data_IF_180032907142
#
_entry.id   IF_180032907142
#
_cell.length_a   1.000
_cell.length_b   1.000
_cell.length_c   1.000
_cell.angle_alpha   90.00
_cell.angle_beta   90.00
_cell.angle_gamma   90.00
#
_symmetry.space_group_name_H-M   'P 1'
#
loop_
_entity.id
_entity.type
_entity.pdbx_description
1 polymer ?
#
# COMPACT_ATOMS: atom_id res chain seq x y z
N UNK A 1 -9.01 -7.20 3.98
CA UNK A 1 -7.59 -6.67 4.60
C UNK A 1 -6.30 -6.83 3.31
N UNK A 2 -5.60 -5.69 3.38
CA UNK A 2 -4.55 -5.94 2.07
C UNK A 2 -3.31 -6.45 2.98
N UNK A 3 -2.99 -7.69 3.07
CA UNK A 3 -2.38 -8.29 3.76
C UNK A 3 -0.78 -8.06 3.37
N UNK A 4 -0.34 -7.82 1.98
CA UNK A 4 0.81 -6.93 1.29
C UNK A 4 0.94 -6.15 1.68
N UNK A 5 0.24 -4.88 1.64
CA UNK A 5 0.58 -3.64 1.55
C UNK A 5 1.43 -3.29 3.07
N UNK A 6 0.68 -4.03 4.09
CA UNK A 6 1.23 -3.99 5.78
C UNK A 6 2.42 -4.93 5.55
N UNK A 7 2.94 -5.96 4.89
CA UNK A 7 4.13 -6.54 4.95
C UNK A 7 5.12 -5.89 4.37
N UNK A 8 4.77 -5.36 3.53
CA UNK A 8 5.89 -4.53 2.76
C UNK A 8 6.09 -3.13 3.48
N UNK A 9 5.08 -2.51 4.17
CA UNK A 9 5.71 -1.89 5.31
C UNK A 9 6.17 -2.57 6.43
N UNK A 10 6.20 -3.03 6.46
CA UNK A 10 6.57 -4.11 8.33
C UNK A 10 8.43 -4.36 7.14
N UNK A 11 8.44 -4.75 6.07
CA UNK A 11 9.62 -5.25 5.70
C UNK A 11 10.41 -3.89 5.83
N UNK A 12 10.29 -3.06 5.89
CA UNK A 12 10.79 -1.71 5.48
C UNK A 12 10.86 -0.85 6.97
N UNK A 13 10.67 -1.41 8.00
CA UNK A 13 10.62 -0.86 9.78
C UNK A 13 9.73 0.36 9.27
N UNK A 14 8.69 0.59 8.46
CA UNK A 14 8.03 1.52 8.21
C UNK A 14 6.69 1.61 9.31
N UNK A 15 6.22 2.90 9.69
CA UNK A 15 5.16 3.30 11.08
C UNK A 15 3.87 3.84 9.67
N UNK A 16 2.66 3.44 10.14
CA UNK A 16 1.56 3.85 9.33
C UNK A 16 1.81 5.43 9.59
N UNK A 17 2.01 5.89 10.19
CA UNK A 17 2.45 7.41 9.77
C UNK A 17 3.26 8.10 8.85
N UNK A 18 4.15 6.87 8.68
CA UNK A 18 4.93 7.44 7.34
C UNK A 18 4.40 7.63 6.60
N UNK A 19 3.42 6.43 6.02
CA UNK A 19 2.55 6.28 4.80
C UNK A 19 1.63 7.04 4.79
N UNK A 20 1.23 7.83 5.73
CA UNK A 20 0.12 8.31 5.25
C UNK A 20 0.55 10.14 5.11
N UNK A 21 1.36 10.10 5.84
CA UNK A 21 2.46 11.11 5.46
C UNK A 21 2.51 11.36 3.73
N UNK A 22 3.21 10.24 3.23
CA UNK A 22 3.25 10.11 2.41
C UNK A 22 2.14 10.13 1.15
N UNK A 23 1.15 9.58 1.47
CA UNK A 23 -0.07 9.93 0.59
C UNK A 23 -0.56 11.03 1.08
N UNK A 24 -0.33 11.80 1.79
CA UNK A 24 -0.95 13.08 2.23
C UNK A 24 -2.84 13.53 3.12
N UNK A 25 -2.50 11.87 3.95
CA UNK A 25 -3.90 11.38 4.47
C UNK A 25 -3.38 11.31 5.86
N UNK A 26 -4.83 11.11 6.47
CA UNK A 26 -4.70 10.82 8.35
C UNK A 26 -4.10 9.71 8.47
N UNK A 27 -3.66 9.56 9.52
CA UNK A 27 -3.14 8.13 10.09
C UNK A 27 -4.39 7.01 10.02
N UNK A 28 -5.28 7.41 10.48
CA UNK A 28 -6.76 6.92 10.59
C UNK A 28 -7.48 6.22 9.00
N UNK A 29 -7.02 7.09 8.48
CA UNK A 29 -7.60 6.46 7.36
C UNK A 29 -7.05 5.65 6.35
N UNK A 30 -5.74 6.01 6.47
CA UNK A 30 -4.59 4.96 5.60
C UNK A 30 -4.30 3.50 7.07
N UNK A 31 -4.44 3.87 7.87
CA UNK A 31 -5.06 2.43 8.93
C UNK A 31 -6.12 1.74 8.07
N UNK A 32 -7.20 2.26 7.68
CA UNK A 32 -8.31 1.87 6.79
C UNK A 32 -8.43 1.20 5.49
N UNK A 33 -7.68 1.56 5.01
CA UNK A 33 -6.92 1.55 3.83
C UNK A 33 -6.45 -0.46 4.31
N UNK A 34 -5.47 -0.19 5.21
CA UNK A 34 -5.10 -1.27 5.32
C UNK A 34 -5.31 -2.78 5.77
N UNK A 35 -6.88 -2.22 6.72
CA UNK A 35 -7.78 -3.15 7.25
C UNK A 35 -8.76 -3.65 6.15
N UNK A 36 -8.61 -3.05 5.23
CA UNK A 36 -10.07 -3.27 4.21
C UNK A 36 -10.83 -2.44 4.62
N UNK A 37 -11.48 -1.71 5.59
CA UNK A 37 -12.46 -0.63 6.10
C UNK A 37 -12.78 -0.09 5.01
N UNK A 38 -11.92 0.49 4.17
CA UNK A 38 -12.43 1.44 3.56
C UNK A 38 -11.94 1.16 1.89
N UNK A 39 -12.30 1.38 0.92
CA UNK A 39 -11.69 1.18 -0.43
C UNK A 39 -10.34 2.25 -0.57
N UNK A 40 -9.15 1.45 -1.21
CA UNK A 40 -8.00 2.14 -1.50
C UNK A 40 -8.48 3.06 -2.88
N UNK A 41 -8.81 4.19 -2.98
CA UNK A 41 -8.49 4.83 -4.57
C UNK A 41 -7.37 4.47 -5.37
N UNK A 42 -7.73 4.61 -6.63
CA UNK A 42 -6.68 3.92 -7.77
C UNK A 42 -5.20 4.98 -7.54
N UNK A 43 -5.96 6.44 -7.51
CA UNK A 43 -4.50 7.15 -7.23
C UNK A 43 -3.56 6.41 -6.16
N UNK A 44 -4.34 6.17 -5.10
CA UNK A 44 -3.28 5.79 -3.85
C UNK A 44 -3.08 4.55 -4.29
N UNK A 45 -3.27 3.18 -4.64
CA UNK A 45 -2.63 2.34 -5.22
C UNK A 45 -1.38 2.26 -6.38
N UNK A 46 -1.67 3.38 -6.77
CA UNK A 46 -0.84 3.93 -8.12
C UNK A 46 0.61 4.56 -7.06
N UNK A 47 0.23 5.41 -6.23
CA UNK A 47 1.27 5.93 -5.31
C UNK A 47 2.06 4.95 -4.28
N UNK A 48 1.42 4.13 -4.14
CA UNK A 48 2.06 2.97 -3.26
C UNK A 48 2.68 1.79 -4.40
N UNK A 49 1.92 1.56 -5.14
CA UNK A 49 3.10 0.54 -6.38
C UNK A 49 4.34 1.36 -6.67
N UNK A 50 4.67 2.57 -6.73
CA UNK A 50 5.63 3.11 -6.73
C UNK A 50 6.86 3.58 -5.88
N UNK A 51 6.06 3.69 -4.50
CA UNK A 51 6.36 3.98 -3.24
C UNK A 51 7.26 2.31 -2.91
N UNK A 52 6.43 1.28 -2.91
CA UNK A 52 7.38 0.09 -2.93
C UNK A 52 8.35 -0.38 -4.17
N UNK A 53 8.71 0.17 -5.42
CA UNK A 53 8.44 -0.34 -6.76
C UNK A 53 7.92 -1.82 -7.08
N UNK A 54 6.56 -1.88 -6.83
CA UNK A 54 5.67 -3.02 -7.25
C UNK A 54 4.75 -2.88 -8.44
N UNK A 55 3.80 -3.85 -8.78
CA UNK A 55 2.93 -3.60 -9.71
C UNK A 55 1.87 -3.64 -8.54
N UNK A 56 0.99 -2.71 -9.19
CA UNK A 56 -0.19 -2.76 -8.29
C UNK A 56 -1.01 -4.23 -7.89
N UNK A 57 -0.81 -5.37 -9.01
CA UNK A 57 -1.44 -6.76 -8.63
C UNK A 57 -0.71 -7.39 -7.25
N UNK A 58 0.85 -7.04 -7.65
CA UNK A 58 1.06 -7.70 -6.67
C UNK A 58 1.02 -7.00 -4.79
N UNK A 59 0.37 -5.62 -4.91
CA UNK A 59 0.02 -5.02 -3.75
C UNK A 59 -1.46 -5.30 -3.10
N UNK A 60 -2.28 -6.03 -4.18
CA UNK A 60 -3.55 -6.47 -3.77
C UNK A 60 -3.51 -8.27 -3.63
N UNK A 61 -2.26 -8.11 -3.85
CA UNK A 61 -2.32 -9.56 -3.89
C UNK A 61 -2.47 -10.97 -5.07
N UNK A 62 -2.99 -10.26 -5.77
CA UNK A 62 -3.31 -10.80 -7.11
C UNK A 62 -2.21 -11.68 -7.87
N UNK A 63 -1.08 -11.31 -7.52
CA UNK A 63 0.20 -12.34 -8.05
C UNK A 63 1.41 -12.31 -6.79
N UNK A 64 2.01 -13.28 -7.28
CA UNK A 64 3.19 -12.82 -5.92
C UNK A 64 4.77 -12.49 -7.06
N UNK A 65 4.36 -12.74 -8.06
CA UNK A 65 5.55 -11.32 -9.15
C UNK A 65 5.19 -9.81 -8.41
N UNK A 66 6.58 -9.49 -7.31
CA UNK A 66 6.63 -7.84 -7.44
C UNK A 66 6.84 -7.24 -8.48
N UNK A 67 7.16 -7.64 -9.67
CA UNK A 67 8.03 -7.00 -10.61
C UNK A 67 6.34 -6.55 -11.20
N UNK A 68 7.05 -5.07 -11.59
CA UNK A 68 6.50 -4.11 -12.55
C UNK A 68 6.01 -4.19 -13.52
N UNK A 69 4.84 -4.46 -14.23
CA UNK A 69 4.53 -4.33 -15.82
C UNK A 69 4.52 -3.24 -16.03
N UNK A 70 5.35 -2.90 -17.26
CA UNK A 70 5.79 -1.29 -18.16
C UNK A 70 4.84 -1.38 -18.96
#
# INVERSE_FOLDING_TARGET
MYQRIRDLRDDRDLKQRHLAEFLNCSQQVYSNYELGQRDIPTDVLIRLADFYQVSVDYLLGLTKNPKRNK
#
